data_IF_213428483722
#
_entry.id   IF_213428483722
#
_cell.length_a   1.000
_cell.length_b   1.000
_cell.length_c   1.000
_cell.angle_alpha   90.00
_cell.angle_beta   90.00
_cell.angle_gamma   90.00
#
_symmetry.space_group_name_H-M   'P 1'
#
loop_
_entity.id
_entity.type
_entity.pdbx_description
1 polymer ?
#
# COMPACT_ATOMS: atom_id res chain seq x y z
N UNK A 1 -27.74 -0.39 23.48
CA UNK A 1 -27.45 -0.52 22.13
C UNK A 1 -26.42 -1.19 22.06
N UNK A 2 -26.02 -2.52 21.81
CA UNK A 2 -25.22 -3.86 22.23
C UNK A 2 -24.02 -2.99 21.59
N UNK A 3 -22.89 -3.60 22.23
CA UNK A 3 -21.41 -2.98 22.19
C UNK A 3 -20.77 -4.16 20.94
N UNK A 4 -21.26 -4.99 20.43
CA UNK A 4 -20.97 -6.19 19.50
C UNK A 4 -21.43 -5.39 18.03
N UNK A 5 -22.83 -4.93 18.19
CA UNK A 5 -23.10 -4.38 16.64
C UNK A 5 -21.99 -2.92 16.36
N UNK A 6 -21.65 -2.26 17.29
CA UNK A 6 -21.13 -1.18 17.39
C UNK A 6 -19.39 -1.61 16.40
N UNK A 7 -19.11 -2.50 16.95
CA UNK A 7 -17.64 -3.26 16.65
C UNK A 7 -17.58 -3.86 15.05
N UNK A 8 -18.74 -4.82 15.13
CA UNK A 8 -19.14 -5.11 13.28
C UNK A 8 -19.37 -4.02 12.10
N UNK A 9 -19.87 -2.86 12.83
CA UNK A 9 -20.09 -1.78 11.86
C UNK A 9 -19.16 -0.83 12.06
N UNK A 10 -18.07 -1.03 12.37
CA UNK A 10 -16.35 -0.09 12.28
C UNK A 10 -15.62 -0.95 11.43
N UNK A 11 -15.59 -1.84 10.62
CA UNK A 11 -15.10 -2.58 10.02
C UNK A 11 -14.66 -1.82 8.54
N UNK A 12 -13.52 -1.73 8.04
CA UNK A 12 -12.76 -1.91 8.55
C UNK A 12 -12.20 -0.71 9.80
N UNK A 13 -11.53 -1.00 10.60
CA UNK A 13 -11.19 -0.29 11.82
C UNK A 13 -9.82 -0.07 11.82
N UNK A 14 -9.10 1.36 11.24
CA UNK A 14 -7.85 1.47 11.14
C UNK A 14 -7.06 2.06 12.72
N UNK A 15 -6.22 1.00 13.95
CA UNK A 15 -5.93 1.37 14.84
C UNK A 15 -4.35 1.67 14.86
N UNK A 16 -3.75 3.00 14.22
CA UNK A 16 -2.47 3.41 14.50
C UNK A 16 -1.85 2.62 13.46
N UNK A 17 -2.39 2.64 11.67
CA UNK A 17 -2.20 1.92 11.25
C UNK A 17 -2.23 0.16 10.58
N UNK A 18 -2.85 0.16 11.45
CA UNK A 18 -2.96 -1.71 11.76
C UNK A 18 -4.78 -1.96 11.76
N UNK A 19 -5.09 -2.22 10.06
CA UNK A 19 -6.23 -2.63 9.93
C UNK A 19 -6.90 -3.88 10.60
N UNK A 20 -7.92 -3.43 11.48
CA UNK A 20 -8.53 -4.59 11.79
C UNK A 20 -10.08 -4.91 10.81
N UNK A 21 -10.52 -5.77 11.57
CA UNK A 21 -11.42 -6.84 10.76
C UNK A 21 -12.41 -7.42 11.99
N UNK A 22 -13.90 -7.29 12.25
CA UNK A 22 -14.38 -8.08 13.42
C UNK A 22 -15.03 -8.86 12.51
N UNK A 23 -15.21 -10.02 12.78
CA UNK A 23 -16.04 -10.95 12.15
C UNK A 23 -17.21 -11.82 12.87
N UNK A 24 -18.39 -11.63 12.77
CA UNK A 24 -19.25 -12.48 13.39
C UNK A 24 -19.11 -14.21 13.45
N UNK A 25 -19.02 -14.37 14.98
CA UNK A 25 -18.61 -15.99 15.02
C UNK A 25 -20.15 -16.56 14.62
N UNK A 26 -20.15 -17.76 14.06
CA UNK A 26 -21.38 -18.84 13.83
C UNK A 26 -20.91 -20.02 14.16
N UNK A 27 -22.02 -21.05 14.27
CA UNK A 27 -21.17 -22.20 14.69
C UNK A 27 -20.83 -22.61 13.04
N UNK A 28 -19.74 -23.34 13.20
CA UNK A 28 -18.73 -23.73 12.15
C UNK A 28 -18.04 -22.69 11.37
N UNK A 29 -17.85 -21.90 12.00
CA UNK A 29 -16.71 -20.79 11.59
C UNK A 29 -15.06 -21.29 11.50
N UNK A 30 -14.95 -21.67 9.92
CA UNK A 30 -13.68 -21.80 9.29
C UNK A 30 -12.70 -20.97 8.66
N UNK A 31 -12.15 -20.25 9.47
CA UNK A 31 -11.29 -18.96 9.10
C UNK A 31 -10.44 -19.13 7.68
N UNK A 32 -10.39 -19.81 7.37
CA UNK A 32 -9.93 -20.00 6.04
C UNK A 32 -10.74 -19.92 5.20
N UNK A 33 -11.84 -20.26 5.19
CA UNK A 33 -12.81 -19.74 4.35
C UNK A 33 -13.10 -18.65 3.91
N UNK A 34 -13.30 -17.48 5.46
CA UNK A 34 -13.74 -16.57 5.58
C UNK A 34 -12.38 -15.81 5.07
N UNK A 35 -10.57 -16.05 5.16
CA UNK A 35 -9.73 -15.25 4.75
C UNK A 35 -10.26 -14.99 3.47
N UNK A 36 -9.77 -16.69 2.76
CA UNK A 36 -10.00 -16.42 1.05
C UNK A 36 -11.44 -15.51 0.66
N UNK A 37 -12.37 -14.95 1.39
CA UNK A 37 -13.55 -14.24 1.14
C UNK A 37 -13.50 -12.82 1.49
N UNK A 38 -12.05 -12.99 2.55
CA UNK A 38 -12.21 -11.11 2.50
C UNK A 38 -11.36 -10.72 1.59
N UNK A 39 -11.14 -9.29 1.81
CA UNK A 39 -10.50 -8.41 0.60
C UNK A 39 -9.27 -8.82 0.77
N UNK A 40 -8.25 -8.17 -0.17
CA UNK A 40 -7.08 -8.87 -0.04
C UNK A 40 -6.33 -7.03 0.19
N UNK A 41 -5.39 -7.12 1.27
CA UNK A 41 -4.72 -6.02 1.57
C UNK A 41 -3.18 -6.14 0.92
N UNK A 42 -2.68 -5.05 0.57
CA UNK A 42 -1.22 -4.84 0.41
C UNK A 42 -0.59 -3.77 0.41
N UNK A 43 0.73 -4.00 0.93
CA UNK A 43 1.32 -3.31 1.08
C UNK A 43 2.07 -2.72 0.08
N UNK A 44 1.80 -1.35 -0.33
CA UNK A 44 2.74 -0.73 -1.66
C UNK A 44 3.42 0.29 -0.80
N UNK A 45 4.24 1.01 -1.87
CA UNK A 45 5.27 1.53 -1.62
C UNK A 45 5.15 3.00 -2.66
N UNK A 46 4.71 3.93 -2.49
CA UNK A 46 4.27 5.28 -3.31
C UNK A 46 5.28 6.05 -3.34
N UNK A 47 5.77 6.46 -4.91
CA UNK A 47 7.18 7.07 -4.79
C UNK A 47 6.22 8.70 -5.43
N UNK A 48 7.24 9.30 -4.83
CA UNK A 48 6.37 11.09 -5.78
C UNK A 48 7.95 11.78 -6.38
N UNK A 49 8.20 11.13 -7.57
CA UNK A 49 9.08 11.52 -8.17
C UNK A 49 9.07 13.00 -8.12
N UNK A 50 10.36 13.61 -8.63
CA UNK A 50 10.47 15.19 -8.91
C UNK A 50 9.77 15.77 -7.54
N UNK A 51 9.76 15.56 -6.48
CA UNK A 51 8.94 16.09 -5.62
C UNK A 51 9.71 17.06 -4.85
N UNK A 52 8.66 18.57 -4.84
CA UNK A 52 9.90 19.87 -4.63
C UNK A 52 10.04 19.56 -3.17
N UNK A 53 11.13 19.70 -2.24
CA UNK A 53 11.42 19.78 -1.16
C UNK A 53 10.71 20.64 -0.06
N UNK A 54 9.69 21.56 -0.42
CA UNK A 54 8.50 21.89 0.27
C UNK A 54 7.43 20.96 1.02
N UNK A 55 7.01 19.99 -0.39
CA UNK A 55 5.90 19.10 -0.32
C UNK A 55 6.26 17.91 0.47
N UNK A 56 7.75 18.29 1.27
CA UNK A 56 8.03 16.68 1.53
C UNK A 56 7.92 16.83 3.19
N UNK A 57 7.10 17.96 3.74
CA UNK A 57 6.55 17.81 4.88
C UNK A 57 5.19 17.36 5.01
N UNK A 58 4.48 17.10 3.56
CA UNK A 58 3.37 16.57 3.40
C UNK A 58 3.13 15.54 3.00
N UNK A 59 4.20 14.53 2.47
CA UNK A 59 4.53 12.98 2.26
C UNK A 59 3.11 11.95 3.25
N UNK A 60 3.15 12.30 4.48
CA UNK A 60 2.24 11.69 5.15
C UNK A 60 0.63 12.01 4.84
N UNK A 61 0.38 13.28 4.59
CA UNK A 61 -1.16 13.91 4.12
C UNK A 61 -1.24 12.91 2.62
N UNK A 62 -0.09 13.28 1.54
CA UNK A 62 -0.66 12.37 0.41
C UNK A 62 -0.67 11.07 0.56
N UNK A 63 0.20 10.32 1.29
CA UNK A 63 -0.02 8.71 1.49
C UNK A 63 -1.65 8.74 2.31
N UNK A 64 -1.92 9.26 2.84
CA UNK A 64 -2.88 9.44 3.70
C UNK A 64 -4.22 9.51 2.27
N UNK A 65 -4.14 10.59 1.33
CA UNK A 65 -5.42 10.75 0.58
C UNK A 65 -5.49 9.48 -0.48
N UNK A 66 -4.38 8.04 -0.24
CA UNK A 66 -4.40 7.13 -1.28
C UNK A 66 -5.37 5.83 -0.38
N UNK A 67 -4.93 5.81 1.10
CA UNK A 67 -5.12 4.46 1.59
C UNK A 67 -4.45 4.43 3.22
N UNK A 68 -4.56 4.14 4.21
CA UNK A 68 -3.98 3.59 5.96
C UNK A 68 -2.77 3.39 5.27
N UNK A 69 -2.05 5.09 6.10
CA UNK A 69 -0.11 4.67 5.86
C UNK A 69 0.00 3.83 7.01
N UNK A 70 1.09 3.01 6.50
CA UNK A 70 1.82 2.41 6.89
C UNK A 70 3.48 2.97 7.90
N UNK A 71 3.33 3.72 8.89
CA UNK A 71 4.63 3.47 9.17
C UNK A 71 5.85 2.50 9.19
N UNK A 72 6.93 2.59 8.95
CA UNK A 72 8.13 1.62 9.23
C UNK A 72 8.69 1.51 10.48
N UNK A 73 8.64 0.36 11.05
CA UNK A 73 9.53 0.11 11.89
C UNK A 73 10.79 0.91 11.85
N UNK A 74 10.94 2.15 12.67
CA UNK A 74 12.30 2.51 12.65
C UNK A 74 13.55 1.31 12.70
N UNK A 75 14.38 1.36 11.61
CA UNK A 75 15.42 0.82 11.42
C UNK A 75 16.23 1.15 10.52
N UNK A 76 17.77 0.18 10.32
CA UNK A 76 18.55 0.95 9.08
C UNK A 76 18.00 1.73 7.28
N UNK A 77 17.44 0.72 7.34
CA UNK A 77 16.64 0.75 6.17
C UNK A 77 15.51 2.00 5.84
N UNK A 78 14.73 2.33 6.92
CA UNK A 78 14.18 3.12 7.04
C UNK A 78 15.00 4.77 6.93
N UNK A 79 15.76 4.83 7.99
CA UNK A 79 16.57 5.80 8.02
C UNK A 79 18.25 6.03 6.24
N UNK A 80 18.19 4.72 6.01
CA UNK A 80 18.79 4.87 4.20
C UNK A 80 17.28 5.41 3.29
N UNK A 81 16.40 5.47 3.24
CA UNK A 81 15.54 5.78 2.28
C UNK A 81 15.14 7.26 2.85
N UNK A 82 15.45 7.89 4.03
CA UNK A 82 15.32 8.99 4.55
C UNK A 82 16.80 9.93 3.93
N UNK A 83 17.74 9.17 4.41
CA UNK A 83 18.95 9.86 3.91
C UNK A 83 19.12 9.57 2.18
N UNK A 84 18.45 9.51 1.21
CA UNK A 84 18.17 8.86 0.29
C UNK A 84 17.52 10.17 -0.20
N UNK A 85 17.00 10.69 0.14
CA UNK A 85 16.09 11.84 0.05
C UNK A 85 14.74 10.96 -0.75
N UNK A 86 14.38 9.58 -0.84
CA UNK A 86 13.63 9.15 -1.36
C UNK A 86 12.05 9.64 -1.04
N UNK A 87 11.60 11.02 -1.67
CA UNK A 87 10.25 10.95 -1.37
C UNK A 87 9.07 10.12 -1.48
N UNK A 88 8.71 9.26 -0.68
CA UNK A 88 8.28 7.83 -0.51
C UNK A 88 7.63 7.53 0.63
N UNK A 89 6.14 6.36 0.48
CA UNK A 89 5.65 6.51 1.64
C UNK A 89 5.05 5.26 1.41
N UNK A 90 5.06 4.44 2.55
CA UNK A 90 4.37 3.18 2.31
C UNK A 90 2.43 2.92 2.96
N UNK A 91 2.00 2.63 2.01
CA UNK A 91 0.51 2.69 2.44
C UNK A 91 -0.12 1.21 1.99
N UNK A 92 -0.82 1.12 3.15
CA UNK A 92 -1.90 -0.65 2.72
C UNK A 92 -3.19 -0.30 2.26
N UNK A 93 -3.18 -0.75 0.92
CA UNK A 93 -4.60 -0.72 0.10
C UNK A 93 -5.18 -1.93 0.13
N UNK A 94 -6.16 -1.91 -0.45
CA UNK A 94 -7.37 -3.00 -0.36
C UNK A 94 -7.55 -2.79 -2.13
N UNK A 95 -7.69 -2.14 -2.95
CA UNK A 95 -7.33 -2.23 -4.15
C UNK A 95 -6.51 -1.43 -4.80
N UNK A 96 -5.80 -2.29 -5.90
CA UNK A 96 -4.66 -2.16 -6.98
C UNK A 96 -5.02 -1.79 -7.82
N UNK A 97 -6.38 -1.92 -8.45
CA UNK A 97 -6.39 -1.46 -9.93
C UNK A 97 -6.85 0.23 -9.83
N UNK A 98 -7.65 0.59 -8.83
CA UNK A 98 -8.13 1.89 -9.13
C UNK A 98 -6.94 2.71 -8.25
N UNK A 99 -5.85 2.68 -8.23
CA UNK A 99 -4.71 3.74 -7.67
C UNK A 99 -4.55 4.56 -8.22
N UNK A 100 -4.79 5.89 -8.04
CA UNK A 100 -4.58 7.65 -8.03
C UNK A 100 -3.09 7.35 -9.20
N UNK A 101 -2.81 7.73 -10.20
CA UNK A 101 -2.17 7.81 -11.05
C UNK A 101 -1.28 9.74 -10.24
N UNK A 102 -1.90 10.66 -10.19
CA UNK A 102 -1.48 11.66 -10.26
C UNK A 102 -2.82 12.36 -8.89
N UNK A 103 -1.56 13.54 -8.08
CA UNK A 103 -1.72 13.60 -6.34
C UNK A 103 -2.20 15.33 -6.78
N UNK A 104 -3.37 15.99 -6.61
CA UNK A 104 -2.94 17.63 -6.57
C UNK A 104 -2.86 18.09 -5.34
N UNK A 105 -1.84 18.87 -5.66
CA UNK A 105 -0.97 19.54 -4.25
C UNK A 105 -1.38 21.14 -4.67
N UNK A 106 -1.68 22.24 -3.42
CA UNK A 106 -1.62 23.38 -3.77
C UNK A 106 -0.42 23.88 -3.87
N UNK A 107 -0.52 24.95 -5.13
CA UNK A 107 1.47 25.65 -5.08
C UNK A 107 1.06 27.10 -4.56
N UNK A 108 2.67 27.15 -4.35
CA UNK A 108 2.81 28.44 -3.44
C UNK A 108 1.93 29.77 -4.40
N UNK A 109 2.22 29.90 -5.35
CA UNK A 109 1.45 30.61 -6.22
C UNK A 109 0.10 31.05 -6.33
N UNK A 110 -0.70 30.38 -5.51
CA UNK A 110 -2.13 29.81 -5.52
C UNK A 110 -2.76 28.92 -6.69
N UNK A 111 -1.58 28.56 -7.65
CA UNK A 111 -2.04 27.57 -8.80
C UNK A 111 -2.39 25.86 -8.02
N UNK A 112 -2.89 24.93 -9.08
CA UNK A 112 -2.60 23.39 -8.86
C UNK A 112 -1.53 23.00 -8.77
N UNK A 113 -0.73 22.12 -8.44
CA UNK A 113 0.25 21.08 -9.01
C UNK A 113 0.33 20.02 -8.89
N UNK A 114 -0.21 19.37 -10.25
CA UNK A 114 -0.43 17.57 -10.45
C UNK A 114 1.00 17.20 -10.47
N UNK A 115 0.98 16.23 -8.93
CA UNK A 115 2.22 15.44 -8.42
C UNK A 115 1.93 13.93 -8.89
N UNK A 116 2.70 13.76 -10.17
CA UNK A 116 3.00 11.96 -10.66
C UNK A 116 3.20 11.25 -9.41
N UNK A 117 2.68 10.13 -9.18
CA UNK A 117 2.79 9.06 -8.07
C UNK A 117 2.95 7.56 -8.85
N UNK A 118 4.27 6.69 -8.09
CA UNK A 118 4.60 5.74 -8.95
C UNK A 118 4.60 4.94 -7.89
N UNK A 119 3.82 3.47 -7.87
CA UNK A 119 3.99 2.19 -7.18
C UNK A 119 4.81 1.19 -7.09
N UNK A 120 5.11 0.82 -5.97
CA UNK A 120 6.19 -0.38 -6.07
C UNK A 120 5.82 -1.06 -5.26
N UNK A 121 5.80 -2.62 -5.09
CA UNK A 121 5.76 -3.61 -4.94
C UNK A 121 4.39 -4.25 -4.96
N UNK A 122 3.43 -3.91 -6.21
CA UNK A 122 2.46 -3.90 -6.66
C UNK A 122 2.15 -5.51 -6.85
N UNK A 123 1.12 -6.51 -6.77
CA UNK A 123 0.96 -8.16 -7.32
C UNK A 123 1.49 -7.90 -8.50
N UNK A 124 1.90 -8.84 -8.99
CA UNK A 124 2.86 -8.90 -10.26
C UNK A 124 3.73 -8.17 -10.64
N UNK A 125 4.06 -7.08 -9.88
CA UNK A 125 5.33 -6.39 -10.11
C UNK A 125 6.67 -6.98 -10.15
N UNK A 126 7.32 -6.97 -10.75
CA UNK A 126 8.89 -7.37 -11.38
C UNK A 126 9.40 -6.73 -10.42
N UNK A 127 10.46 -7.35 -9.66
CA UNK A 127 11.13 -6.48 -8.54
C UNK A 127 12.41 -5.86 -9.48
N UNK A 128 12.57 -6.06 -10.45
CA UNK A 128 13.93 -5.65 -10.95
C UNK A 128 13.72 -4.71 -12.10
N UNK A 129 12.72 -4.73 -12.97
CA UNK A 129 12.30 -3.75 -13.89
C UNK A 129 11.13 -3.24 -13.05
N UNK A 130 10.70 -3.04 -12.21
CA UNK A 130 9.62 -2.41 -12.01
C UNK A 130 8.13 -2.46 -12.53
N UNK A 131 8.54 -3.20 -13.98
CA UNK A 131 6.74 -3.08 -14.91
C UNK A 131 5.96 -3.89 -14.20
N UNK A 132 5.04 -4.16 -15.03
CA UNK A 132 3.95 -5.01 -14.26
C UNK A 132 3.77 -6.14 -15.57
N UNK A 133 4.91 -7.46 -15.24
CA UNK A 133 5.01 -8.19 -16.01
C UNK A 133 4.19 -9.53 -15.88
N UNK A 134 3.17 -10.54 -16.63
CA UNK A 134 3.02 -11.63 -16.00
C UNK A 134 3.82 -12.74 -15.23
N UNK A 135 3.95 -13.12 -14.44
CA UNK A 135 4.44 -14.03 -12.91
C UNK A 135 5.68 -14.94 -14.13
N UNK A 136 4.78 -15.31 -15.16
CA UNK A 136 5.83 -16.52 -16.02
C UNK A 136 6.64 -16.10 -16.78
N UNK A 137 7.00 -14.67 -17.09
CA UNK A 137 7.68 -14.07 -18.02
C UNK A 137 8.60 -13.78 -17.37
N UNK A 138 8.97 -13.67 -15.88
CA UNK A 138 9.99 -12.83 -15.06
C UNK A 138 11.05 -13.92 -14.54
N UNK A 139 10.60 -15.07 -15.01
CA UNK A 139 11.69 -15.98 -14.29
C UNK A 139 13.17 -16.48 -15.03
N UNK A 140 14.01 -15.87 -14.88
CA UNK A 140 15.58 -16.45 -15.54
C UNK A 140 15.21 -17.87 -15.96
N UNK A 141 15.73 -18.31 -17.37
CA UNK A 141 15.61 -19.80 -17.74
C UNK A 141 15.60 -20.73 -17.03
N UNK A 142 17.11 -20.52 -15.96
CA UNK A 142 17.91 -21.31 -15.08
C UNK A 142 16.81 -22.05 -13.75
N UNK A 143 15.87 -21.22 -13.75
CA UNK A 143 15.10 -21.88 -12.43
C UNK A 143 13.87 -21.93 -13.09
N UNK A 144 13.50 -22.25 -14.07
CA UNK A 144 12.38 -22.73 -14.92
C UNK A 144 12.35 -24.10 -14.76
N UNK A 145 13.57 -24.87 -14.46
CA UNK A 145 14.01 -26.08 -13.98
C UNK A 145 13.46 -26.93 -12.94
N UNK A 146 13.40 -25.78 -12.07
CA UNK A 146 13.38 -26.00 -10.16
C UNK A 146 11.68 -27.06 -9.70
N UNK A 147 10.94 -26.37 -11.43
CA UNK A 147 9.41 -26.44 -10.39
C UNK A 147 8.94 -27.18 -11.70
N UNK A 148 9.38 -28.01 -12.38
CA UNK A 148 8.84 -28.97 -13.04
C UNK A 148 8.81 -30.27 -12.14
N UNK A 149 7.33 -30.24 -11.47
CA UNK A 149 6.57 -31.37 -11.37
C UNK A 149 6.52 -32.41 -12.49
#
# INVERSE_FOLDING_TARGET
MDSHIRLLAANPLDVRGIRLFFLKWKPGFRPDEVAHSMEKMFIVTVNFPGLLAEYHSLLENMGATIDAIQKPKENMASRITKALDAASIRVLVSDTDNLPVVIRLPSLDAGIWDQTVVYGGLPGQCFICKENRPLRQSLPKEEKEKFRF
#
